data_IF_856682338046
#
_entry.id   IF_856682338046
#
_cell.length_a   1.000
_cell.length_b   1.000
_cell.length_c   1.000
_cell.angle_alpha   90.00
_cell.angle_beta   90.00
_cell.angle_gamma   90.00
#
_symmetry.space_group_name_H-M   'P 1'
#
loop_
_entity.id
_entity.type
_entity.pdbx_description
1 polymer ?
#
# COMPACT_ATOMS: atom_id res chain seq x y z
N UNK A 1 -11.81 -49.47 15.41
CA UNK A 1 -10.51 -49.03 14.70
C UNK A 1 -10.34 -47.90 14.16
N UNK A 2 -9.97 -46.92 15.13
CA UNK A 2 -9.56 -45.60 14.33
C UNK A 2 -8.61 -44.63 15.02
N UNK A 3 -7.70 -45.00 15.54
CA UNK A 3 -6.38 -44.52 16.39
C UNK A 3 -5.29 -43.95 15.63
N UNK A 4 -5.28 -44.20 14.28
CA UNK A 4 -3.51 -44.29 14.29
C UNK A 4 -3.37 -43.48 12.77
N UNK A 5 -4.03 -42.42 12.83
CA UNK A 5 -3.97 -41.71 11.34
C UNK A 5 -2.84 -40.56 12.23
N UNK A 6 -3.17 -40.23 13.14
CA UNK A 6 -2.78 -38.78 13.93
C UNK A 6 -1.23 -39.34 14.14
N UNK A 7 -0.67 -40.25 14.52
CA UNK A 7 0.94 -40.50 15.45
C UNK A 7 1.97 -40.21 14.26
N UNK A 8 1.20 -39.87 13.03
CA UNK A 8 2.86 -40.21 12.65
C UNK A 8 3.38 -38.56 11.73
N UNK A 9 2.40 -37.61 11.71
CA UNK A 9 2.46 -36.11 11.83
C UNK A 9 2.48 -35.24 12.33
N UNK A 10 3.52 -35.44 13.44
CA UNK A 10 3.98 -34.59 14.87
C UNK A 10 5.16 -33.39 14.21
N UNK A 11 5.77 -33.96 13.23
CA UNK A 11 7.14 -32.89 12.80
C UNK A 11 6.17 -31.97 12.03
N UNK A 12 5.17 -31.86 11.33
CA UNK A 12 4.43 -30.80 10.65
C UNK A 12 4.04 -29.66 11.64
N UNK A 13 4.16 -29.51 12.80
CA UNK A 13 3.83 -28.61 14.21
C UNK A 13 4.88 -27.50 14.22
N UNK A 14 6.00 -28.13 14.60
CA UNK A 14 7.60 -27.44 14.73
C UNK A 14 8.23 -26.84 13.40
N UNK A 15 7.74 -27.79 11.82
CA UNK A 15 7.82 -27.10 10.94
C UNK A 15 6.95 -25.99 10.53
N UNK A 16 5.76 -26.16 10.71
CA UNK A 16 5.18 -24.60 10.32
C UNK A 16 5.59 -23.56 11.55
N UNK A 17 5.82 -24.00 12.76
CA UNK A 17 5.97 -23.33 13.37
C UNK A 17 7.14 -22.17 13.29
N UNK A 18 8.20 -23.01 12.38
CA UNK A 18 9.81 -22.58 12.12
C UNK A 18 9.38 -21.45 10.78
N UNK A 19 8.66 -22.49 9.84
CA UNK A 19 8.17 -21.46 8.95
C UNK A 19 7.56 -20.26 9.57
N UNK A 20 7.07 -20.19 10.35
CA UNK A 20 5.91 -18.80 11.02
C UNK A 20 7.22 -18.23 11.12
N UNK A 21 7.89 -18.72 12.55
CA UNK A 21 8.88 -17.71 12.95
C UNK A 21 9.62 -17.13 11.73
N UNK A 22 10.64 -17.92 10.79
CA UNK A 22 10.74 -17.63 9.66
C UNK A 22 9.92 -16.51 8.63
N UNK A 23 8.69 -16.63 8.69
CA UNK A 23 8.04 -15.07 8.23
C UNK A 23 7.72 -14.25 8.82
N UNK A 24 7.83 -14.19 10.17
CA UNK A 24 7.46 -13.25 11.08
C UNK A 24 8.76 -12.34 11.47
N UNK A 25 10.11 -12.99 11.50
CA UNK A 25 11.40 -12.25 10.82
C UNK A 25 11.58 -11.58 9.32
N UNK A 26 10.89 -12.16 8.60
CA UNK A 26 11.02 -11.50 7.57
C UNK A 26 9.88 -10.55 7.43
N UNK A 27 8.61 -10.24 7.87
CA UNK A 27 7.35 -9.37 7.42
C UNK A 27 7.89 -8.44 8.89
N UNK A 28 8.03 -8.53 10.02
CA UNK A 28 8.39 -7.31 10.80
C UNK A 28 9.38 -6.78 11.07
N UNK A 29 9.95 -7.12 9.90
CA UNK A 29 11.39 -6.74 9.37
C UNK A 29 12.10 -5.79 10.71
N UNK A 30 12.87 -6.57 11.46
CA UNK A 30 13.77 -6.90 12.71
C UNK A 30 14.81 -5.20 12.63
N UNK A 31 14.68 -4.82 11.50
CA UNK A 31 15.25 -3.42 11.40
C UNK A 31 14.76 -2.26 12.02
N UNK A 32 15.81 -1.59 12.61
CA UNK A 32 15.35 -0.19 13.54
C UNK A 32 14.81 0.77 12.59
N UNK A 33 13.70 1.47 13.12
CA UNK A 33 13.56 2.84 12.32
C UNK A 33 14.58 3.47 11.06
N UNK A 34 14.71 3.77 10.42
CA UNK A 34 15.32 4.56 9.33
C UNK A 34 16.06 5.67 9.70
N UNK A 35 17.39 5.86 9.71
CA UNK A 35 18.25 6.70 10.45
C UNK A 35 17.89 7.66 9.45
N UNK A 36 18.30 8.86 9.53
CA UNK A 36 18.51 10.20 8.65
C UNK A 36 19.18 10.33 7.55
N UNK A 37 20.28 9.47 7.57
CA UNK A 37 21.14 9.38 6.29
C UNK A 37 19.99 8.49 5.25
N UNK A 38 19.44 7.73 5.36
CA UNK A 38 18.43 6.39 5.21
C UNK A 38 17.26 7.75 4.22
N UNK A 39 17.03 8.49 5.37
CA UNK A 39 15.61 9.04 4.81
C UNK A 39 15.99 9.99 3.71
N UNK A 40 16.95 10.96 4.02
CA UNK A 40 17.30 11.70 2.78
C UNK A 40 17.76 11.06 1.60
N UNK A 41 18.53 9.70 1.87
CA UNK A 41 18.46 8.75 0.41
C UNK A 41 17.40 8.40 -0.22
N UNK A 42 16.46 8.05 0.74
CA UNK A 42 15.06 8.03 -0.23
C UNK A 42 14.40 8.95 -0.82
N UNK A 43 14.82 10.27 -0.23
CA UNK A 43 14.05 11.05 -0.21
C UNK A 43 14.43 12.04 -2.01
N UNK A 44 15.85 11.74 -2.11
CA UNK A 44 16.53 11.94 -3.12
C UNK A 44 16.30 11.15 -4.45
N UNK A 45 16.00 9.98 -3.99
CA UNK A 45 15.83 8.89 -5.18
C UNK A 45 14.76 9.20 -5.48
N UNK A 46 13.52 9.47 -4.92
CA UNK A 46 11.74 9.79 -5.05
C UNK A 46 12.11 11.34 -5.95
N UNK A 47 12.70 12.06 -5.67
CA UNK A 47 12.77 13.38 -6.33
C UNK A 47 13.80 12.98 -7.85
N UNK A 48 14.36 12.28 -8.18
CA UNK A 48 15.10 11.85 -9.19
C UNK A 48 14.17 11.01 -9.70
N UNK A 49 13.31 10.39 -9.28
CA UNK A 49 12.39 9.22 -9.95
C UNK A 49 11.36 10.00 -11.09
N UNK A 50 10.79 9.49 -12.56
CA UNK A 50 9.76 9.42 -13.26
C UNK A 50 8.68 10.27 -12.37
N UNK A 51 8.14 11.11 -12.35
CA UNK A 51 6.89 11.11 -11.56
C UNK A 51 7.10 12.49 -10.45
N UNK A 52 8.14 12.82 -9.82
CA UNK A 52 8.78 13.62 -8.84
C UNK A 52 7.91 14.54 -8.99
N UNK A 53 7.58 15.61 -9.74
CA UNK A 53 6.61 16.68 -10.12
C UNK A 53 5.53 16.59 -9.08
N UNK A 54 4.96 15.12 -8.63
CA UNK A 54 3.94 15.29 -7.76
C UNK A 54 3.92 14.86 -6.22
N UNK A 55 4.84 15.09 -6.00
CA UNK A 55 5.71 14.30 -4.35
C UNK A 55 5.92 15.57 -3.70
N UNK A 56 5.81 15.94 -2.55
CA UNK A 56 6.12 17.22 -1.81
C UNK A 56 7.22 16.30 -1.07
N UNK A 57 8.28 17.21 -1.31
CA UNK A 57 9.68 16.36 -0.34
C UNK A 57 9.96 16.26 0.81
N UNK A 58 9.05 17.37 1.33
CA UNK A 58 9.25 17.92 3.24
C UNK A 58 8.07 16.87 3.94
N UNK A 59 7.01 16.67 3.07
CA UNK A 59 5.82 15.99 3.50
C UNK A 59 6.79 14.30 3.12
N UNK A 60 7.15 13.89 2.42
CA UNK A 60 7.54 12.68 2.41
C UNK A 60 8.68 12.53 3.34
N UNK A 61 10.06 13.62 3.88
CA UNK A 61 10.98 13.82 4.68
C UNK A 61 9.99 13.34 5.95
N UNK A 62 8.88 14.03 6.33
CA UNK A 62 8.50 14.06 8.01
C UNK A 62 7.96 12.30 7.41
N UNK A 63 7.10 11.50 6.58
CA UNK A 63 6.46 10.68 6.55
C UNK A 63 7.39 9.79 7.02
N UNK A 64 8.96 9.72 6.23
CA UNK A 64 9.81 9.03 6.68
C UNK A 64 10.80 8.76 7.75
N UNK A 65 10.87 10.18 8.30
CA UNK A 65 11.01 10.27 9.56
C UNK A 65 10.23 9.73 11.06
N UNK A 66 9.14 9.51 10.40
CA UNK A 66 7.96 9.14 11.51
C UNK A 66 8.13 7.08 11.51
N UNK A 67 9.03 6.34 10.58
CA UNK A 67 9.10 5.56 10.53
C UNK A 67 9.30 5.05 11.85
N UNK A 68 8.85 3.84 12.62
CA UNK A 68 8.72 3.00 13.79
C UNK A 68 9.18 1.79 14.11
N UNK A 69 9.74 1.40 12.64
CA UNK A 69 10.31 0.06 11.68
C UNK A 69 9.20 -0.82 11.62
N UNK A 70 7.52 -0.52 11.95
CA UNK A 70 6.59 -1.75 11.81
C UNK A 70 5.57 -1.19 10.75
N UNK A 71 4.55 -2.13 10.35
CA UNK A 71 4.19 -1.91 9.33
C UNK A 71 3.41 -0.71 9.43
N UNK A 72 2.52 -0.19 8.23
CA UNK A 72 1.81 0.78 8.36
C UNK A 72 0.39 0.47 7.39
N UNK A 73 -0.50 1.38 7.55
CA UNK A 73 -1.92 1.51 6.75
C UNK A 73 -1.93 3.02 5.94
N UNK A 74 -1.79 3.14 4.71
CA UNK A 74 -1.55 4.13 3.62
C UNK A 74 -3.22 4.12 3.13
N UNK A 75 -4.06 5.47 3.54
CA UNK A 75 -5.39 5.54 2.62
C UNK A 75 -4.98 6.69 1.66
N UNK A 76 -5.54 5.57 0.51
CA UNK A 76 -5.56 6.56 -0.67
C UNK A 76 -6.91 6.78 -1.19
N UNK A 77 -7.06 8.30 -1.33
CA UNK A 77 -8.29 8.66 -1.41
C UNK A 77 -8.33 9.49 -3.00
N UNK A 78 -8.89 8.55 -4.10
CA UNK A 78 -9.14 8.38 -5.81
C UNK A 78 -10.20 9.59 -6.24
N UNK A 79 -9.90 10.64 -6.77
CA UNK A 79 -10.88 11.62 -7.63
C UNK A 79 -10.77 11.07 -8.87
N UNK A 80 -11.67 10.69 -9.64
CA UNK A 80 -11.61 10.09 -10.94
C UNK A 80 -12.11 11.21 -11.86
N UNK A 81 -11.68 11.81 -12.57
CA UNK A 81 -12.16 12.57 -13.53
C UNK A 81 -13.77 12.24 -14.17
N UNK A 82 -14.65 12.96 -14.45
CA UNK A 82 -15.79 12.59 -15.24
C UNK A 82 -15.78 12.70 -16.55
N UNK A 83 -14.34 12.59 -17.38
CA UNK A 83 -14.30 12.76 -18.44
C UNK A 83 -13.18 12.10 -19.08
N UNK A 84 -13.10 11.72 -20.37
CA UNK A 84 -11.77 10.73 -20.76
C UNK A 84 -10.00 11.93 -20.95
N UNK A 85 -9.30 11.61 -20.26
CA UNK A 85 -8.79 12.00 -20.17
C UNK A 85 -6.91 11.86 -20.97
N UNK A 86 -5.74 12.56 -21.37
CA UNK A 86 -4.74 12.21 -21.83
C UNK A 86 -3.97 11.10 -21.02
N UNK A 87 -3.85 9.51 -22.16
CA UNK A 87 -3.23 8.87 -21.21
C UNK A 87 -1.86 9.71 -20.98
N UNK A 88 -0.92 9.46 -20.13
CA UNK A 88 0.12 9.85 -19.83
C UNK A 88 1.42 9.47 -20.76
N UNK A 89 1.06 7.98 -21.18
CA UNK A 89 2.54 7.38 -21.94
C UNK A 89 2.20 7.69 -23.72
N UNK A 90 0.79 7.91 -23.96
CA UNK A 90 0.13 7.57 -25.51
C UNK A 90 -0.10 9.01 -25.58
N UNK A 91 -0.90 9.79 -25.01
CA UNK A 91 -1.69 10.95 -25.27
C UNK A 91 -2.90 10.61 -25.76
N UNK A 92 -3.28 9.59 -25.70
CA UNK A 92 -4.60 9.02 -25.95
C UNK A 92 -6.13 9.87 -25.60
N UNK A 93 -7.16 9.85 -25.17
CA UNK A 93 -8.04 10.49 -24.49
C UNK A 93 -8.59 8.87 -24.36
N UNK A 94 -8.48 8.37 -22.34
CA UNK A 94 -8.54 6.82 -22.02
C UNK A 94 -9.91 7.20 -20.72
N UNK A 95 -10.38 6.72 -20.89
CA UNK A 95 -12.09 6.63 -19.57
C UNK A 95 -10.92 6.26 -18.31
N UNK A 96 -11.15 7.22 -17.34
CA UNK A 96 -9.81 7.26 -15.90
C UNK A 96 -10.42 6.49 -15.23
N UNK A 97 -11.36 5.26 -15.17
CA UNK A 97 -11.23 3.89 -14.97
C UNK A 97 -10.32 3.15 -15.31
N UNK A 98 -9.71 2.95 -16.92
CA UNK A 98 -8.79 2.39 -17.67
C UNK A 98 -7.77 2.71 -17.48
N UNK A 99 -7.33 4.47 -17.09
CA UNK A 99 -6.12 4.51 -16.20
C UNK A 99 -5.62 4.14 -15.16
N UNK A 100 -6.68 3.59 -13.95
CA UNK A 100 -6.18 3.75 -12.68
C UNK A 100 -6.13 1.87 -12.98
N UNK A 101 -6.85 1.21 -13.29
CA UNK A 101 -6.76 -0.56 -13.52
C UNK A 101 -5.28 -0.73 -14.12
N UNK A 102 -4.79 0.05 -15.34
CA UNK A 102 -3.39 0.05 -15.65
C UNK A 102 -2.76 0.29 -14.95
N UNK A 103 -2.79 1.42 -13.89
CA UNK A 103 -1.99 1.55 -12.79
C UNK A 103 -1.91 0.94 -11.80
N UNK A 104 -2.59 0.30 -11.07
CA UNK A 104 -3.54 -0.85 -10.37
C UNK A 104 -2.58 -2.50 -10.62
N UNK A 105 -2.69 -2.64 -11.60
CA UNK A 105 -2.07 -3.67 -11.85
C UNK A 105 -0.41 -4.41 -11.50
N UNK A 106 0.05 -3.33 -12.18
CA UNK A 106 1.78 -3.33 -11.70
C UNK A 106 2.00 -3.02 -9.91
N UNK A 107 1.42 -2.27 -9.74
CA UNK A 107 1.27 -1.99 -8.58
C UNK A 107 0.84 -3.16 -7.64
N UNK A 108 -0.21 -3.64 -7.44
CA UNK A 108 -0.43 -4.75 -7.18
C UNK A 108 0.35 -6.20 -6.77
N UNK A 109 0.97 -6.05 -8.08
CA UNK A 109 2.25 -7.34 -8.34
C UNK A 109 3.71 -6.70 -7.21
N UNK A 110 3.64 -5.12 -7.42
CA UNK A 110 4.47 -4.78 -6.27
C UNK A 110 4.70 -4.63 -4.66
N UNK A 111 3.19 -4.69 -4.41
CA UNK A 111 2.45 -4.39 -3.38
C UNK A 111 2.66 -5.69 -2.37
N UNK A 112 2.30 -6.85 -2.91
CA UNK A 112 2.84 -7.84 -2.67
C UNK A 112 3.85 -8.81 -2.91
N UNK A 113 4.57 -8.67 -3.69
CA UNK A 113 5.96 -9.28 -3.24
C UNK A 113 6.69 -8.24 -2.44
N UNK A 114 6.68 -7.50 -2.42
CA UNK A 114 6.90 -6.23 -0.85
C UNK A 114 6.72 -6.76 0.67
N UNK A 115 5.40 -7.50 0.72
CA UNK A 115 4.85 -8.50 1.91
C UNK A 115 3.55 -7.32 2.06
N UNK A 116 3.07 -6.52 1.17
CA UNK A 116 2.05 -5.37 1.54
C UNK A 116 1.13 -6.09 0.72
N UNK A 117 -0.35 -5.61 1.34
CA UNK A 117 -1.67 -6.04 0.62
C UNK A 117 -2.95 -5.02 0.99
N UNK A 118 -4.08 -5.14 -0.07
CA UNK A 118 -5.32 -4.19 0.15
C UNK A 118 -5.81 -4.88 1.72
N UNK A 119 -6.48 -3.93 2.87
CA UNK A 119 -7.11 -4.16 3.40
C UNK A 119 -8.79 -3.70 2.87
N UNK A 120 -9.00 -3.20 2.46
CA UNK A 120 -10.88 -2.33 2.13
C UNK A 120 -9.75 -1.51 0.30
N UNK A 121 -11.29 -1.97 -0.28
CA UNK A 121 -10.95 -1.09 -1.54
C UNK A 121 -12.66 -0.99 -1.57
N UNK A 122 -12.93 0.36 -1.37
CA UNK A 122 -14.43 1.04 -1.80
C UNK A 122 -14.45 1.91 -2.63
N UNK A 123 -16.00 2.07 -3.29
CA UNK A 123 -16.43 3.16 -4.23
C UNK A 123 -17.03 3.87 -3.34
N UNK A 124 -17.18 5.13 -3.60
CA UNK A 124 -18.37 6.34 -3.33
C UNK A 124 -19.13 6.17 -4.11
N UNK A 125 -20.44 5.82 -3.04
CA UNK A 125 -21.92 5.48 -3.66
C UNK A 125 -22.98 7.06 -3.07
N UNK A 126 -22.61 7.71 -2.26
CA UNK A 126 -23.36 9.64 -2.35
C UNK A 126 -22.00 9.92 -1.57
N UNK A 127 -22.60 11.17 -1.39
CA UNK A 127 -22.30 12.34 -0.39
C UNK A 127 -22.14 12.04 0.96
N UNK A 128 -21.67 12.76 1.44
CA UNK A 128 -21.86 12.60 3.38
C UNK A 128 -23.28 12.43 3.71
N UNK A 129 -23.68 11.59 4.36
CA UNK A 129 -25.05 11.46 4.74
C UNK A 129 -24.49 12.33 6.25
N UNK A 130 -23.42 12.25 6.78
CA UNK A 130 -23.72 13.40 8.56
C UNK A 130 -21.78 13.83 8.19
N UNK A 131 -22.20 15.26 8.42
CA UNK A 131 -20.87 16.15 8.44
C UNK A 131 -20.96 16.75 9.76
N UNK A 132 -19.64 16.64 10.49
CA UNK A 132 -19.79 17.75 11.37
C UNK A 132 -18.44 18.29 11.29
N UNK A 133 -18.96 19.80 11.15
CA UNK A 133 -17.68 21.11 10.77
C UNK A 133 -16.89 20.44 9.64
N UNK A 134 -17.55 19.62 8.33
CA UNK A 134 -16.52 18.66 7.46
C UNK A 134 -16.70 19.69 6.58
N UNK A 135 -15.21 19.86 5.73
CA UNK A 135 -15.35 21.01 4.72
C UNK A 135 -16.77 19.87 3.43
N UNK A 136 -17.05 20.64 2.51
CA UNK A 136 -17.60 20.54 1.28
C UNK A 136 -17.21 18.90 0.55
N UNK A 137 -18.04 18.30 0.09
CA UNK A 137 -17.30 16.75 -0.24
C UNK A 137 -16.51 17.22 -1.01
N UNK A 138 -15.12 16.98 -1.85
CA UNK A 138 -14.35 17.71 -2.37
C UNK A 138 -14.39 16.19 -3.72
N UNK A 139 -14.97 15.41 -3.70
CA UNK A 139 -15.84 14.58 -5.10
C UNK A 139 -14.97 13.28 -5.10
N UNK A 140 -14.45 13.06 -3.79
CA UNK A 140 -13.66 11.66 -3.86
C UNK A 140 -14.75 10.15 -4.29
N UNK A 141 -14.40 9.31 -4.96
CA UNK A 141 -14.81 8.55 -6.17
C UNK A 141 -14.65 7.39 -5.73
N UNK A 142 -13.73 6.94 -5.16
CA UNK A 142 -12.80 6.09 -4.73
C UNK A 142 -12.04 5.92 -2.51
N UNK A 143 -11.93 5.10 -2.34
CA UNK A 143 -11.02 4.64 -1.70
C UNK A 143 -10.24 3.67 -1.51
N UNK A 144 -8.70 3.67 -1.21
CA UNK A 144 -8.26 2.22 -1.22
C UNK A 144 -7.36 2.59 0.18
N UNK A 145 -7.40 1.49 1.17
CA UNK A 145 -6.50 1.31 2.30
C UNK A 145 -5.40 -0.08 1.84
N UNK A 146 -4.31 0.53 2.14
CA UNK A 146 -3.20 -0.79 1.77
C UNK A 146 -2.12 -0.85 3.33
N UNK A 147 -1.78 -1.99 3.38
CA UNK A 147 -0.88 -2.35 4.55
C UNK A 147 0.54 -2.52 3.93
N UNK A 148 1.32 -1.71 4.70
CA UNK A 148 2.30 -2.11 4.27
C UNK A 148 3.60 -2.33 5.22
N UNK A 149 4.38 -2.83 4.49
CA UNK A 149 5.29 -3.93 5.94
C UNK A 149 6.14 -2.92 5.98
N UNK A 150 7.14 -2.74 6.71
CA UNK A 150 7.82 -1.82 7.43
C UNK A 150 9.28 -2.09 6.49
#
# INVERSE_FOLDING_TARGET
>A
MNGTILSGAWWIWPVAAALYVLFRAWYDNWRKPLSAQEVEHYVRLIQTSPGAGHTNPDVLREFLARDDGKEFVMCNLVRLYPQPVPHPLTGVLTPPRQLIQEYFRPFAVSLFLHGGHPLVVSRKMAGYVDSWNAPPDPGWTMAGMMRYRS
#
